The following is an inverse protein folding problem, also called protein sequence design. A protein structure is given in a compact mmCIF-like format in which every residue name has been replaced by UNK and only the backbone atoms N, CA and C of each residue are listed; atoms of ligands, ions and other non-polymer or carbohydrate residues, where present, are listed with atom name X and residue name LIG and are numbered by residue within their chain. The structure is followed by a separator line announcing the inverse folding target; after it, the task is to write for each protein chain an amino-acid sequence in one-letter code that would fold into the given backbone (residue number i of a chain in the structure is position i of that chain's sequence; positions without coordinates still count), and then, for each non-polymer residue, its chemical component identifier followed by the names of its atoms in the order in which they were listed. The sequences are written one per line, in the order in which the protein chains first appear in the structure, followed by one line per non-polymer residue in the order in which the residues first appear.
data_IF_524378004179
#
_entry.id   IF_524378004179
#
_cell.length_a   1.000
_cell.length_b   1.000
_cell.length_c   1.000
_cell.angle_alpha   90.00
_cell.angle_beta   90.00
_cell.angle_gamma   90.00
#
_symmetry.space_group_name_H-M   'P 1'
#
loop_
_entity.id
_entity.type
_entity.pdbx_description
1 polymer ?
#
# COMPACT_ATOMS: atom_id res chain seq x y z
N UNK A 1 -30.11 -7.86 9.04
CA UNK A 1 -28.99 -7.75 8.93
C UNK A 1 -28.23 -6.49 8.42
N UNK A 2 -27.89 -5.83 9.42
CA UNK A 2 -27.22 -4.45 8.67
C UNK A 2 -25.66 -5.19 8.57
N UNK A 3 -25.60 -5.12 7.09
CA UNK A 3 -24.40 -5.20 6.47
C UNK A 3 -23.30 -3.86 6.82
N UNK A 4 -22.29 -3.93 7.43
CA UNK A 4 -21.67 -2.55 7.39
C UNK A 4 -21.46 -1.93 6.38
N UNK A 5 -21.76 -1.21 5.64
CA UNK A 5 -21.57 0.00 5.13
C UNK A 5 -20.05 -0.04 4.72
N UNK A 6 -18.82 -0.82 4.32
CA UNK A 6 -17.88 -0.47 4.25
C UNK A 6 -17.52 0.68 2.80
N UNK A 7 -16.96 1.44 3.24
CA UNK A 7 -16.70 2.21 2.23
C UNK A 7 -16.11 1.89 1.01
N UNK A 8 -16.26 1.99 -0.06
CA UNK A 8 -15.38 1.57 -0.99
C UNK A 8 -13.65 1.78 -1.02
N UNK A 9 -12.90 0.91 -1.15
CA UNK A 9 -11.72 1.15 -1.14
C UNK A 9 -10.97 0.96 0.70
N UNK A 10 -11.78 0.75 1.30
CA UNK A 10 -11.49 0.29 3.11
C UNK A 10 -10.26 -1.02 3.06
N UNK A 11 -10.51 -1.62 2.34
CA UNK A 11 -9.67 -2.47 2.44
C UNK A 11 -8.27 -2.35 1.75
N UNK A 12 -8.05 -1.55 1.04
CA UNK A 12 -7.04 -1.05 0.45
C UNK A 12 -5.97 0.03 1.38
N UNK A 13 -7.27 1.36 2.35
CA UNK A 13 -7.12 2.03 2.93
C UNK A 13 -6.07 1.09 4.53
N UNK A 14 -6.66 0.00 4.92
CA UNK A 14 -6.40 -0.75 5.82
C UNK A 14 -5.03 -1.51 5.33
N UNK A 15 -4.84 -2.05 4.16
CA UNK A 15 -4.05 -2.88 3.92
C UNK A 15 -2.23 -1.68 3.68
N UNK A 16 -2.76 -0.52 3.50
CA UNK A 16 -1.95 0.26 3.88
C UNK A 16 -1.22 0.92 4.53
N UNK A 17 -2.23 1.27 5.75
CA UNK A 17 -1.47 1.52 6.73
C UNK A 17 -0.80 0.31 7.59
N UNK A 18 -1.54 -1.14 7.30
CA UNK A 18 -0.62 -2.22 7.87
C UNK A 18 0.61 -2.41 7.21
N UNK A 19 1.26 -1.53 6.11
CA UNK A 19 2.19 -1.97 5.43
C UNK A 19 3.04 -0.79 5.89
N UNK A 20 2.78 0.08 6.46
CA UNK A 20 3.59 1.20 6.56
C UNK A 20 3.54 1.14 8.26
N UNK A 21 2.93 0.78 9.04
CA UNK A 21 3.43 -0.22 10.28
C UNK A 21 4.42 -1.44 10.36
N UNK A 22 4.47 -1.82 9.04
CA UNK A 22 5.97 -2.93 9.20
C UNK A 22 6.64 -2.48 8.48
N UNK A 23 7.20 -0.91 8.40
CA UNK A 23 8.49 -0.06 8.12
C UNK A 23 9.13 -0.36 7.34
N UNK A 24 8.87 -1.59 6.77
CA UNK A 24 9.12 -2.71 5.35
C UNK A 24 8.20 -2.72 4.65
N UNK A 25 8.55 -1.19 2.90
CA UNK A 25 7.45 -1.63 1.98
C UNK A 25 8.34 -2.43 1.28
N UNK A 26 7.81 -3.66 0.89
CA UNK A 26 8.70 -4.21 -0.42
C UNK A 26 7.70 -5.32 -0.97
N UNK A 27 7.88 -5.91 -1.89
CA UNK A 27 6.63 -6.52 -2.68
C UNK A 27 5.92 -7.98 -1.85
N UNK A 28 6.45 -8.15 -0.77
CA UNK A 28 6.38 -9.21 0.01
C UNK A 28 5.51 -8.58 1.14
N UNK A 29 5.67 -7.79 1.33
CA UNK A 29 4.90 -7.00 2.27
C UNK A 29 3.08 -6.82 1.94
N UNK A 30 3.35 -6.48 0.42
CA UNK A 30 1.76 -6.19 -0.31
C UNK A 30 1.71 -7.12 -0.52
N UNK A 31 2.51 -8.55 -1.04
CA UNK A 31 1.71 -9.85 -1.26
C UNK A 31 0.92 -10.16 0.11
N UNK A 32 1.51 -10.04 1.19
CA UNK A 32 0.93 -10.26 2.23
C UNK A 32 -0.40 -9.41 3.09
N UNK A 33 -0.28 -8.02 2.22
CA UNK A 33 -0.94 -7.22 2.71
C UNK A 33 -2.55 -7.52 1.85
N UNK A 34 -2.14 -8.14 0.17
CA UNK A 34 -2.98 -8.16 -0.58
C UNK A 34 -3.91 -10.12 -0.31
N UNK A 35 -2.99 -10.94 0.78
CA UNK A 35 -4.14 -12.29 1.17
C UNK A 35 -5.04 -11.38 2.09
N UNK A 36 -4.18 -10.71 3.47
CA UNK A 36 -4.47 -10.71 4.63
C UNK A 36 -5.59 -9.64 4.27
N UNK A 37 -5.96 -8.93 3.49
CA UNK A 37 -6.79 -7.95 3.38
C UNK A 37 -8.22 -8.08 2.33
N UNK A 38 -7.68 -9.10 1.57
CA UNK A 38 -8.76 -9.54 0.54
C UNK A 38 -8.72 -8.58 -0.32
N UNK A 39 -7.49 -7.60 -1.12
CA UNK A 39 -7.64 -6.88 -2.20
C UNK A 39 -7.35 -7.75 -3.48
N UNK A 40 -8.27 -6.75 -4.30
CA UNK A 40 -8.31 -6.62 -5.65
C UNK A 40 -7.47 -6.98 -6.34
N UNK A 41 -7.07 -7.68 -7.47
CA UNK A 41 -5.67 -7.68 -7.85
C UNK A 41 -5.40 -6.45 -8.59
N UNK A 42 -6.29 -5.33 -8.72
CA UNK A 42 -5.89 -3.62 -9.38
C UNK A 42 -4.99 -3.23 -8.05
N UNK A 43 -5.67 -3.46 -6.69
CA UNK A 43 -5.38 -2.56 -5.15
C UNK A 43 -3.62 -3.21 -4.88
N UNK A 44 -3.87 -4.38 -5.87
CA UNK A 44 -2.56 -5.20 -5.28
C UNK A 44 -1.38 -4.78 -6.24
N UNK A 45 -1.95 -4.19 -7.41
CA UNK A 45 -0.64 -3.71 -8.38
C UNK A 45 -0.30 -2.11 -7.95
N UNK A 46 -1.12 -1.41 -7.80
CA UNK A 46 -1.50 -0.20 -7.43
C UNK A 46 -0.62 0.02 -5.97
N UNK A 47 -0.47 -0.45 -5.37
CA UNK A 47 0.36 -0.70 -3.74
C UNK A 47 1.65 -1.00 -4.49
N UNK A 48 2.19 -1.78 -4.88
CA UNK A 48 3.49 -2.33 -5.45
C UNK A 48 4.04 -1.29 -6.87
N UNK A 49 3.41 -0.64 -7.45
CA UNK A 49 3.66 0.52 -7.83
C UNK A 49 4.58 1.37 -6.79
N UNK A 50 3.24 1.91 -6.03
CA UNK A 50 3.59 3.28 -4.78
C UNK A 50 4.62 3.12 -3.96
N UNK A 51 4.97 1.25 -3.40
CA UNK A 51 5.91 0.98 -2.34
C UNK A 51 7.24 0.19 -3.49
N UNK A 52 7.25 0.36 -4.37
CA UNK A 52 8.50 -0.85 -5.18
C UNK A 52 9.09 0.21 -5.98
N UNK A 53 7.78 0.56 -6.84
CA UNK A 53 8.68 1.30 -8.36
C UNK A 53 9.02 3.12 -7.78
N UNK A 54 8.35 3.66 -6.64
CA UNK A 54 8.69 4.93 -5.98
C UNK A 54 9.94 5.01 -5.30
N UNK A 55 9.96 3.77 -4.55
CA UNK A 55 10.74 3.67 -3.61
C UNK A 55 12.53 4.00 -4.51
N UNK A 56 12.86 3.96 -5.44
CA UNK A 56 13.87 3.82 -6.37
C UNK A 56 13.89 5.79 -6.60
N UNK A 57 12.51 6.43 -6.31
CA UNK A 57 12.50 7.99 -6.68
C UNK A 57 12.13 8.67 -5.35
N UNK A 58 11.81 8.46 -3.93
CA UNK A 58 12.04 9.00 -2.76
C UNK A 58 13.48 9.24 -2.26
N UNK A 59 14.70 8.29 -2.63
CA UNK A 59 15.79 8.76 -2.83
C UNK A 59 16.43 9.39 -3.59
N UNK A 60 15.85 10.09 -4.05
CA UNK A 60 16.34 11.56 -5.06
C UNK A 60 16.09 12.62 -5.01
N UNK A 61 15.55 12.47 -3.62
CA UNK A 61 15.44 14.52 -3.61
C UNK A 61 16.98 15.09 -3.18
N UNK A 62 17.01 16.05 -4.10
CA UNK A 62 18.09 16.81 -4.22
C UNK A 62 17.54 17.98 -3.01
N UNK A 63 18.61 18.06 -2.35
CA UNK A 63 18.23 19.14 -1.71
C UNK A 63 17.68 20.14 -1.96
N UNK A 64 16.58 20.74 -0.98
CA UNK A 64 16.71 22.08 -1.13
C UNK A 64 17.40 23.34 -0.97
N UNK A 65 18.09 23.48 -1.85
CA UNK A 65 19.26 24.24 -2.22
C UNK A 65 19.04 25.77 -2.23
N UNK A 66 18.87 26.81 -1.02
CA UNK A 66 17.92 28.16 -1.12
C UNK A 66 18.58 29.11 -1.55
#
# INVERSE_FOLDING_TARGET
MLSPLIPEGEALRRAFQWIVEQGHCTSKTVEQASLRFDLAPRDEEFLLRQFVDHRGAASDAPGSER
#
